data_IF_867204798796
#
_entry.id   IF_867204798796
#
_cell.length_a   1.000
_cell.length_b   1.000
_cell.length_c   1.000
_cell.angle_alpha   90.00
_cell.angle_beta   90.00
_cell.angle_gamma   90.00
#
_symmetry.space_group_name_H-M   'P 1'
#
loop_
_entity.id
_entity.type
_entity.pdbx_description
1 polymer ?
#
# COMPACT_ATOMS: atom_id res chain seq x y z
N UNK A 1 -32.27 -28.64 2.72
CA UNK A 1 -30.99 -28.25 1.64
C UNK A 1 -31.43 -27.24 0.76
N UNK A 2 -30.67 -25.93 0.88
CA UNK A 2 -29.54 -25.32 1.18
C UNK A 2 -29.51 -24.26 1.00
N UNK A 3 -29.27 -23.67 2.18
CA UNK A 3 -28.73 -21.64 1.78
C UNK A 3 -28.12 -21.52 3.63
N UNK A 4 -27.03 -21.61 3.81
CA UNK A 4 -26.08 -20.95 4.79
C UNK A 4 -24.65 -21.26 4.51
N UNK A 5 -24.51 -20.66 3.58
CA UNK A 5 -22.25 -19.91 3.77
C UNK A 5 -22.45 -19.31 2.09
N UNK A 6 -23.52 -18.46 2.05
CA UNK A 6 -22.37 -17.35 1.19
C UNK A 6 -21.03 -16.26 2.64
N UNK A 7 -20.42 -16.43 1.61
CA UNK A 7 -19.26 -15.95 2.38
C UNK A 7 -19.47 -14.58 2.92
N UNK A 8 -19.21 -13.88 4.15
CA UNK A 8 -19.57 -12.78 4.80
C UNK A 8 -18.49 -11.83 4.10
N UNK A 9 -18.54 -10.60 3.25
CA UNK A 9 -18.02 -9.30 2.84
C UNK A 9 -17.21 -9.49 3.68
N UNK A 10 -15.89 -8.97 3.61
CA UNK A 10 -14.52 -8.81 4.74
C UNK A 10 -14.58 -7.42 5.26
N UNK A 11 -14.85 -7.89 6.71
CA UNK A 11 -14.36 -5.63 6.84
C UNK A 11 -13.28 -5.97 6.87
N UNK A 12 -12.59 -5.38 5.93
CA UNK A 12 -10.85 -5.46 5.80
C UNK A 12 -10.58 -4.49 7.08
N UNK A 13 -11.39 -3.12 7.76
CA UNK A 13 -11.14 -2.56 8.45
C UNK A 13 -11.42 -3.12 10.07
N UNK A 14 -11.77 -4.28 10.19
CA UNK A 14 -11.86 -4.61 11.76
C UNK A 14 -10.72 -4.87 12.42
N UNK A 15 -9.76 -4.84 12.83
CA UNK A 15 -8.68 -5.41 13.62
C UNK A 15 -8.61 -5.10 15.04
N UNK A 16 -8.06 -6.19 15.59
CA UNK A 16 -7.67 -6.21 17.22
C UNK A 16 -6.34 -5.27 17.37
N UNK A 17 -6.34 -4.01 18.52
CA UNK A 17 -5.88 -3.28 19.17
C UNK A 17 -4.54 -4.61 20.52
N UNK A 18 -3.22 -5.10 19.99
CA UNK A 18 -2.48 -5.77 21.25
C UNK A 18 -2.39 -4.21 22.04
N UNK A 19 -2.32 -4.45 23.83
CA UNK A 19 -1.61 -3.47 24.33
C UNK A 19 -0.01 -3.39 24.05
N UNK A 20 0.49 -2.44 23.15
CA UNK A 20 2.42 -2.48 22.96
C UNK A 20 2.82 -2.13 24.32
N UNK A 21 3.49 -3.52 24.92
CA UNK A 21 4.11 -2.93 26.53
C UNK A 21 5.74 -2.85 26.26
N UNK A 22 6.14 -1.96 25.48
CA UNK A 22 7.81 -1.48 25.10
C UNK A 22 8.56 -1.64 26.25
N UNK A 23 7.91 -1.25 27.47
CA UNK A 23 8.97 -1.34 28.65
C UNK A 23 9.36 -2.95 29.03
N UNK A 24 8.49 -4.15 28.34
CA UNK A 24 8.68 -5.40 29.12
C UNK A 24 9.02 -5.85 27.92
N UNK A 25 9.45 -5.66 26.57
CA UNK A 25 9.97 -6.19 25.14
C UNK A 25 11.68 -6.11 25.25
N UNK A 26 12.05 -7.27 24.70
CA UNK A 26 13.46 -7.65 23.92
C UNK A 26 14.10 -6.71 23.25
N UNK A 27 13.98 -4.72 23.31
CA UNK A 27 14.23 -4.25 22.04
C UNK A 27 15.55 -3.35 22.79
N UNK A 28 16.21 -2.77 21.84
CA UNK A 28 17.06 -1.85 22.20
C UNK A 28 16.54 -0.58 22.60
N UNK A 29 17.15 0.75 23.71
CA UNK A 29 16.59 1.74 24.16
C UNK A 29 15.81 2.50 22.84
N UNK A 30 14.66 2.78 22.83
CA UNK A 30 14.14 3.47 21.69
C UNK A 30 14.34 5.02 21.71
N UNK A 31 14.85 5.85 20.59
CA UNK A 31 15.01 7.09 20.49
C UNK A 31 13.50 8.06 20.84
N UNK A 32 13.69 9.31 21.08
CA UNK A 32 12.49 10.36 21.60
C UNK A 32 11.59 10.13 20.34
N UNK A 33 12.45 10.04 19.27
CA UNK A 33 11.78 10.52 18.27
C UNK A 33 11.00 9.19 17.37
N UNK A 34 11.31 7.42 17.49
CA UNK A 34 11.09 6.68 17.52
C UNK A 34 9.93 6.14 18.49
N UNK A 35 10.00 6.83 19.57
CA UNK A 35 8.68 6.61 20.78
C UNK A 35 7.67 7.69 20.06
N UNK A 36 7.55 8.52 19.57
CA UNK A 36 6.54 9.85 19.48
C UNK A 36 6.23 8.51 17.85
N UNK A 37 7.13 8.24 16.73
CA UNK A 37 6.94 7.32 15.90
C UNK A 37 6.12 6.30 16.52
N UNK A 38 6.32 5.72 16.90
CA UNK A 38 5.59 4.27 17.15
C UNK A 38 4.05 4.94 18.18
N UNK A 39 3.90 6.22 18.82
CA UNK A 39 2.25 6.39 19.07
C UNK A 39 1.75 6.91 18.66
N UNK A 40 2.08 7.94 17.44
CA UNK A 40 1.34 8.16 16.09
C UNK A 40 0.76 6.81 15.31
N UNK A 41 1.74 5.83 15.03
CA UNK A 41 1.28 4.81 14.19
C UNK A 41 -0.01 3.96 15.38
N UNK A 42 0.44 3.52 16.19
CA UNK A 42 -0.90 2.91 17.43
C UNK A 42 -2.19 3.76 17.62
N UNK A 43 -2.21 5.22 17.16
CA UNK A 43 -2.82 6.62 16.95
C UNK A 43 -3.44 6.50 16.18
N UNK A 44 -3.25 5.99 14.84
CA UNK A 44 -3.36 6.15 13.53
C UNK A 44 -4.68 5.14 13.43
N UNK A 45 -5.88 5.98 12.84
CA UNK A 45 -6.93 5.76 12.05
C UNK A 45 -6.99 5.56 10.87
N UNK A 46 -7.11 4.13 10.02
CA UNK A 46 -7.70 4.73 8.57
C UNK A 46 -8.77 4.71 8.67
N UNK A 47 -9.19 6.08 7.94
CA UNK A 47 -10.54 6.22 7.49
C UNK A 47 -11.22 5.28 6.72
N UNK A 48 -12.87 4.64 7.13
CA UNK A 48 -13.18 3.68 6.24
C UNK A 48 -13.69 3.69 4.78
N UNK A 49 -12.67 3.11 3.85
CA UNK A 49 -12.66 3.04 2.77
C UNK A 49 -14.02 2.81 2.32
N UNK A 50 -14.52 3.82 1.59
CA UNK A 50 -16.01 3.79 1.55
C UNK A 50 -16.56 2.83 0.62
N UNK A 51 -15.85 1.68 -0.26
CA UNK A 51 -16.37 0.67 -0.54
C UNK A 51 -15.53 -0.54 -0.29
N UNK A 52 -16.00 -1.28 -0.57
CA UNK A 52 -15.93 -3.34 -0.33
C UNK A 52 -15.24 -3.59 -1.61
N UNK A 53 -14.15 -3.79 -1.75
CA UNK A 53 -13.06 -4.51 -2.51
C UNK A 53 -13.06 -5.87 -2.62
N UNK A 54 -13.25 -6.39 -4.00
CA UNK A 54 -13.25 -8.19 -3.65
C UNK A 54 -12.01 -8.37 -3.66
N UNK A 55 -12.00 -9.78 -3.04
CA UNK A 55 -11.09 -10.48 -2.45
C UNK A 55 -9.97 -10.70 -3.30
N UNK A 56 -10.31 -11.45 -4.38
CA UNK A 56 -9.45 -11.74 -5.65
C UNK A 56 -8.47 -10.50 -6.36
N UNK A 57 -9.48 -8.81 -6.03
CA UNK A 57 -8.25 -8.12 -6.36
C UNK A 57 -7.92 -7.24 -4.87
N UNK A 58 -7.82 -8.20 -4.07
CA UNK A 58 -7.20 -7.75 -2.43
C UNK A 58 -5.74 -8.24 -2.46
N UNK A 59 -4.96 -7.25 -1.91
CA UNK A 59 -3.90 -8.20 -1.30
C UNK A 59 -3.22 -7.19 -0.35
N UNK A 60 -2.14 -7.74 0.63
CA UNK A 60 -1.58 -7.09 1.61
C UNK A 60 -0.24 -6.80 1.40
N UNK A 61 0.09 -5.80 2.20
CA UNK A 61 1.90 -6.22 2.63
C UNK A 61 1.72 -5.46 3.76
N UNK A 62 3.49 -6.79 4.43
CA UNK A 62 3.40 -6.12 5.80
C UNK A 62 4.78 -5.39 6.06
N UNK A 63 4.49 -4.25 6.54
CA UNK A 63 5.23 -3.13 6.57
C UNK A 63 6.27 -3.44 8.09
N UNK A 64 6.89 -4.62 7.96
CA UNK A 64 7.38 -5.22 9.00
C UNK A 64 8.83 -3.82 9.73
N UNK A 65 8.30 -3.24 10.92
CA UNK A 65 9.28 -1.95 11.39
C UNK A 65 9.91 -3.10 12.50
N UNK A 66 11.46 -2.69 12.95
CA UNK A 66 11.95 -3.11 13.88
C UNK A 66 13.29 -2.22 14.40
N UNK A 67 13.89 -2.01 15.92
CA UNK A 67 14.44 -1.33 16.65
C UNK A 67 16.12 -1.54 16.36
N UNK A 68 16.74 -0.48 15.74
CA UNK A 68 17.89 -0.79 15.27
C UNK A 68 18.73 -0.30 16.57
N UNK A 69 20.18 -0.47 16.76
CA UNK A 69 21.29 0.01 17.41
C UNK A 69 21.05 0.84 18.36
N UNK A 70 20.93 2.15 17.03
CA UNK A 70 20.63 3.17 18.00
C UNK A 70 19.22 3.74 18.68
N UNK A 71 18.62 3.31 18.59
CA UNK A 71 17.06 3.37 18.84
C UNK A 71 16.22 3.89 17.73
N UNK A 72 16.92 3.76 16.74
CA UNK A 72 15.72 4.23 15.21
C UNK A 72 14.99 2.97 14.73
N UNK A 73 14.02 3.75 13.86
CA UNK A 73 12.91 2.65 13.55
C UNK A 73 13.49 2.21 11.90
N UNK A 74 13.64 0.91 11.63
CA UNK A 74 13.85 0.15 10.41
C UNK A 74 12.81 0.00 10.10
N UNK A 75 12.66 -0.47 8.47
CA UNK A 75 11.63 -1.35 7.93
C UNK A 75 12.80 -2.71 7.51
N UNK A 76 11.87 -3.75 7.60
CA UNK A 76 12.53 -5.06 6.80
C UNK A 76 11.98 -4.98 5.35
N UNK A 77 12.91 -5.25 4.28
CA UNK A 77 12.82 -5.27 2.68
C UNK A 77 13.13 -6.90 2.22
N UNK A 78 12.74 -7.30 1.12
CA UNK A 78 12.75 -8.02 0.21
C UNK A 78 13.31 -8.06 -0.94
N UNK A 79 14.53 -8.43 -1.47
CA UNK A 79 14.53 -8.39 -2.71
C UNK A 79 14.22 -9.42 -3.02
N UNK A 80 13.24 -9.23 -4.52
CA UNK A 80 12.09 -10.34 -4.62
C UNK A 80 13.18 -11.91 -5.59
N UNK A 81 13.02 -12.97 -5.79
CA UNK A 81 13.97 -14.01 -6.88
C UNK A 81 13.95 -13.34 -8.12
N UNK A 82 15.07 -13.51 -8.29
CA UNK A 82 14.96 -13.35 -9.72
C UNK A 82 13.99 -14.13 -10.82
N UNK A 83 13.57 -15.42 -10.47
CA UNK A 83 13.47 -16.53 -11.34
C UNK A 83 11.45 -16.01 -11.15
N UNK A 84 11.12 -15.12 -10.75
CA UNK A 84 9.71 -15.19 -10.63
C UNK A 84 9.15 -14.10 -11.87
N UNK A 85 8.15 -14.32 -12.39
CA UNK A 85 6.98 -14.18 -13.55
C UNK A 85 7.21 -12.14 -13.56
N UNK A 86 6.77 -11.52 -12.31
CA UNK A 86 6.63 -10.30 -12.15
C UNK A 86 7.56 -9.73 -10.77
N UNK A 87 7.51 -8.65 -11.55
CA UNK A 87 8.80 -7.68 -10.23
C UNK A 87 10.19 -8.56 -10.22
N UNK A 88 10.48 -9.33 -10.72
CA UNK A 88 11.89 -10.13 -10.92
C UNK A 88 13.10 -8.98 -10.48
N UNK A 89 13.85 -9.65 -8.70
CA UNK A 89 14.85 -9.10 -8.67
C UNK A 89 14.04 -7.56 -8.13
N UNK A 90 13.26 -7.26 -7.74
CA UNK A 90 12.43 -5.71 -7.37
C UNK A 90 12.99 -5.74 -5.94
N UNK A 91 13.27 -4.77 -5.15
CA UNK A 91 12.60 -4.30 -3.79
C UNK A 91 11.04 -3.85 -3.88
N UNK A 92 10.91 -5.21 -2.52
CA UNK A 92 9.71 -5.30 -1.56
C UNK A 92 9.23 -5.42 -0.54
N UNK A 93 8.35 -4.85 0.02
CA UNK A 93 7.47 -5.55 1.29
C UNK A 93 7.08 -6.63 1.22
N UNK A 94 7.53 -7.43 2.50
CA UNK A 94 6.62 -9.20 2.11
C UNK A 94 5.21 -9.01 2.02
N UNK A 95 4.64 -9.95 1.08
CA UNK A 95 3.07 -9.53 1.06
C UNK A 95 2.49 -10.77 -0.60
N UNK A 96 1.39 -9.93 -0.43
CA UNK A 96 0.71 -11.04 -1.68
C UNK A 96 -0.54 -10.72 -1.79
N UNK A 97 -1.13 -11.77 -2.45
CA UNK A 97 -2.64 -11.77 -2.83
C UNK A 97 -3.46 -12.64 -1.51
N UNK A 98 -4.75 -11.83 -1.39
CA UNK A 98 -5.94 -12.20 -0.21
C UNK A 98 -6.17 -13.56 -0.65
N UNK A 99 -5.71 -14.67 0.15
CA UNK A 99 -6.34 -16.07 -0.22
C UNK A 99 -7.65 -16.03 0.35
N UNK A 100 -8.96 -17.25 -0.10
CA UNK A 100 -10.04 -17.70 0.59
C UNK A 100 -10.31 -17.94 1.81
N UNK A 101 -8.90 -18.58 1.89
CA UNK A 101 -8.74 -19.18 3.75
C UNK A 101 -8.35 -17.63 4.78
N UNK A 102 -7.80 -16.46 4.50
CA UNK A 102 -7.74 -15.57 5.23
C UNK A 102 -9.20 -14.97 5.34
N UNK A 103 -9.06 -14.82 7.11
CA UNK A 103 -9.85 -14.07 7.83
C UNK A 103 -10.18 -12.57 7.86
N UNK A 104 -8.69 -12.03 7.42
CA UNK A 104 -8.78 -10.66 7.53
C UNK A 104 -7.39 -10.21 6.61
N UNK A 105 -7.27 -8.73 6.36
CA UNK A 105 -6.18 -8.21 6.03
C UNK A 105 -5.03 -8.33 7.05
N UNK A 106 -4.70 -8.58 8.10
CA UNK A 106 -4.25 -8.79 8.67
C UNK A 106 -3.21 -9.82 8.60
N UNK A 107 -4.20 -10.93 8.28
CA UNK A 107 -3.58 -12.37 8.80
C UNK A 107 -3.40 -12.93 6.83
N UNK A 108 -3.59 -11.73 5.76
CA UNK A 108 -3.04 -12.14 4.68
C UNK A 108 -1.62 -12.05 4.74
N UNK A 109 -1.50 -10.59 5.22
CA UNK A 109 0.16 -9.81 4.74
C UNK A 109 0.95 -10.64 6.34
N UNK A 110 -0.01 -11.50 7.44
CA UNK A 110 1.39 -12.14 8.30
C UNK A 110 1.48 -13.68 7.14
N UNK A 111 0.38 -14.08 6.93
CA UNK A 111 0.64 -15.62 6.05
C UNK A 111 1.91 -15.37 4.97
N UNK A 112 1.31 -14.52 4.26
CA UNK A 112 2.53 -14.09 3.04
C UNK A 112 4.15 -13.37 3.39
N UNK A 113 4.33 -13.00 4.90
CA UNK A 113 5.34 -12.61 5.62
C UNK A 113 6.08 -14.17 6.22
N UNK A 114 5.38 -15.06 6.58
CA UNK A 114 5.15 -16.31 7.11
C UNK A 114 6.13 -17.02 6.34
N UNK A 115 5.39 -17.09 5.02
CA UNK A 115 6.08 -17.98 3.81
C UNK A 115 7.01 -17.32 3.25
N UNK A 116 7.52 -16.28 2.55
CA UNK A 116 8.33 -15.55 2.30
C UNK A 116 9.56 -15.46 3.35
N UNK A 117 9.37 -15.09 4.49
CA UNK A 117 10.45 -14.94 5.40
C UNK A 117 10.21 -15.48 6.53
N UNK A 118 9.66 -16.06 6.81
CA UNK A 118 9.49 -16.98 8.12
C UNK A 118 9.28 -16.63 9.60
N UNK A 119 8.54 -15.18 9.14
CA UNK A 119 8.29 -14.10 10.23
C UNK A 119 7.16 -14.64 10.84
N UNK A 120 7.07 -14.51 12.22
CA UNK A 120 6.13 -15.58 12.87
C UNK A 120 4.74 -14.71 13.16
N UNK A 121 3.65 -15.96 13.01
CA UNK A 121 2.45 -15.27 13.44
C UNK A 121 2.39 -14.96 14.55
N UNK A 122 3.00 -14.96 15.64
CA UNK A 122 2.56 -14.70 17.38
C UNK A 122 2.51 -13.26 17.27
N UNK A 123 1.52 -13.05 17.62
CA UNK A 123 1.05 -10.88 17.66
C UNK A 123 1.62 -10.81 18.93
N UNK A 124 2.23 -11.53 19.73
CA UNK A 124 2.71 -10.57 20.98
C UNK A 124 4.26 -10.27 20.33
N UNK A 125 5.05 -11.09 20.01
CA UNK A 125 6.65 -10.92 19.33
C UNK A 125 6.21 -9.79 17.61
N UNK A 126 5.07 -9.83 17.41
CA UNK A 126 5.10 -9.02 16.41
C UNK A 126 4.10 -8.31 15.80
N UNK A 127 3.34 -7.34 17.19
CA UNK A 127 2.25 -6.93 17.29
C UNK A 127 2.03 -5.83 16.16
N UNK A 128 0.56 -5.80 15.59
CA UNK A 128 0.10 -5.02 15.06
C UNK A 128 0.19 -3.73 15.32
N UNK A 129 0.66 -2.61 14.86
CA UNK A 129 0.39 -1.21 15.21
C UNK A 129 -0.96 0.00 14.69
N UNK A 130 -1.26 -0.37 13.33
CA UNK A 130 -2.03 -0.03 12.60
C UNK A 130 -2.03 -0.65 11.14
N UNK A 131 -3.74 -0.55 10.80
CA UNK A 131 -3.50 -0.77 8.96
C UNK A 131 -4.34 0.84 8.75
N UNK A 132 -2.92 0.54 6.96
CA UNK A 132 -2.81 2.19 6.11
C UNK A 132 -4.25 2.13 5.46
N UNK A 133 -4.55 3.19 4.50
CA UNK A 133 -5.55 3.23 3.82
C UNK A 133 -4.45 2.43 2.59
N UNK A 134 -6.04 1.96 1.62
CA UNK A 134 -5.21 1.03 0.52
C UNK A 134 -4.63 1.83 -0.55
N UNK A 135 -3.53 0.94 -1.46
CA UNK A 135 -2.97 1.46 -2.90
C UNK A 135 -3.27 0.92 -3.77
N UNK A 136 -3.77 1.43 -4.86
CA UNK A 136 -3.51 0.84 -6.31
C UNK A 136 -1.96 0.21 -7.24
N UNK A 137 -1.71 -0.74 -6.82
CA UNK A 137 -1.02 -1.46 -7.96
C UNK A 137 -0.96 -1.32 -9.07
N UNK A 138 -0.31 -0.96 -10.38
CA UNK A 138 -0.18 -1.03 -11.44
C UNK A 138 -1.03 -1.75 -12.31
N UNK A 139 -0.74 -3.30 -12.11
CA UNK A 139 -2.01 -4.65 -12.21
C UNK A 139 -3.29 -4.48 -11.99
N UNK A 140 -3.93 -3.41 -10.94
CA UNK A 140 -5.37 -3.47 -10.99
C UNK A 140 -5.91 -4.56 -9.68
N UNK A 141 -4.50 -4.20 -9.06
CA UNK A 141 -4.97 -5.12 -7.62
C UNK A 141 -4.92 -3.83 -6.41
N UNK A 142 -5.72 -3.89 -5.61
CA UNK A 142 -5.62 -3.04 -4.52
C UNK A 142 -4.99 -3.55 -2.79
N UNK A 143 -3.59 -3.03 -2.91
CA UNK A 143 -2.57 -3.48 -1.80
C UNK A 143 -2.60 -2.51 -0.27
N UNK A 144 -3.54 -2.80 0.61
CA UNK A 144 -3.13 -3.32 1.89
C UNK A 144 -1.97 -2.93 3.03
N UNK A 145 -1.72 -1.96 3.20
CA UNK A 145 -0.14 -2.04 4.03
C UNK A 145 -1.18 -2.05 5.31
N UNK A 146 -0.18 -3.31 6.16
CA UNK A 146 -0.08 -3.85 7.50
C UNK A 146 1.21 -3.28 8.34
N UNK A 147 1.11 -2.70 9.03
CA UNK A 147 2.21 -2.20 9.83
C UNK A 147 2.46 -2.76 11.33
N UNK A 148 3.36 -3.58 11.16
CA UNK A 148 3.60 -4.15 12.49
C UNK A 148 5.26 -3.93 13.08
N UNK A 149 5.39 -3.82 15.01
CA UNK A 149 6.26 -4.13 15.50
C UNK A 149 7.06 -5.25 15.98
N UNK A 150 8.60 -5.83 15.04
CA UNK A 150 9.17 -6.73 15.69
C UNK A 150 9.90 -6.62 17.11
N UNK A 151 9.23 -7.07 17.81
CA UNK A 151 9.93 -7.07 18.94
C UNK A 151 10.81 -8.11 19.51
N UNK A 152 10.75 -8.95 19.03
CA UNK A 152 11.59 -10.31 19.33
C UNK A 152 13.10 -9.76 18.79
N UNK A 153 13.89 -10.33 19.17
CA UNK A 153 15.34 -9.51 18.21
C UNK A 153 16.29 -10.73 18.31
N UNK A 154 15.76 -11.82 18.77
CA UNK A 154 15.62 -13.01 18.41
C UNK A 154 15.77 -14.02 17.18
N UNK A 155 14.71 -13.08 16.65
CA UNK A 155 14.23 -13.83 15.21
C UNK A 155 15.26 -14.10 14.35
N UNK A 156 15.28 -14.79 13.64
CA UNK A 156 16.17 -15.11 12.34
C UNK A 156 14.90 -15.59 11.40
N UNK A 157 14.90 -14.68 10.29
CA UNK A 157 14.38 -15.03 8.88
C UNK A 157 14.33 -15.90 8.30
N UNK A 158 13.82 -17.23 8.10
CA UNK A 158 13.97 -18.26 7.00
C UNK A 158 13.06 -17.87 5.60
N UNK A 159 14.43 -17.70 5.03
CA UNK A 159 13.62 -16.97 3.57
C UNK A 159 13.42 -18.36 2.50
N UNK A 160 12.07 -18.12 2.43
CA UNK A 160 11.64 -19.49 1.15
C UNK A 160 12.57 -18.38 -0.31
N UNK A 161 14.00 -19.40 -0.90
CA UNK A 161 14.65 -18.48 -1.82
C UNK A 161 14.04 -18.66 -3.21
N UNK A 162 12.49 -19.49 -3.41
CA UNK A 162 11.70 -19.69 -4.37
C UNK A 162 10.98 -18.01 -5.01
N UNK A 163 11.20 -17.22 -4.04
CA UNK A 163 10.42 -15.94 -3.22
C UNK A 163 11.34 -14.96 -3.25
N UNK A 164 11.80 -15.03 -2.14
CA UNK A 164 12.53 -14.21 -1.84
C UNK A 164 14.48 -13.88 -2.12
N UNK A 165 15.25 -13.89 -2.68
CA UNK A 165 16.45 -13.66 -2.94
C UNK A 165 17.56 -12.85 -1.56
N UNK A 166 16.84 -12.64 -0.83
CA UNK A 166 17.59 -11.85 0.26
C UNK A 166 17.13 -10.55 1.07
N UNK A 167 17.33 -10.49 2.58
CA UNK A 167 16.40 -9.44 3.47
C UNK A 167 17.76 -8.53 3.31
N UNK A 168 17.57 -7.21 3.84
CA UNK A 168 17.37 -5.66 3.71
C UNK A 168 17.08 -5.19 4.85
N UNK A 169 17.17 -4.38 5.16
CA UNK A 169 16.71 -2.81 5.80
C UNK A 169 16.85 -1.29 5.80
N UNK A 170 16.10 -0.57 5.79
CA UNK A 170 16.62 0.57 5.63
C UNK A 170 15.73 1.89 6.75
N UNK A 171 16.47 2.73 6.88
CA UNK A 171 15.67 3.38 8.61
C UNK A 171 14.45 4.23 7.71
N UNK A 172 13.53 3.84 8.38
CA UNK A 172 11.94 4.45 8.18
C UNK A 172 12.38 5.79 8.02
N UNK A 173 12.85 6.72 8.74
CA UNK A 173 13.31 8.20 8.69
C UNK A 173 13.96 8.75 7.21
N UNK A 174 14.42 7.78 6.63
CA UNK A 174 15.35 8.44 5.15
C UNK A 174 13.75 8.16 3.86
N UNK A 175 12.58 7.82 4.06
CA UNK A 175 12.11 7.96 3.24
C UNK A 175 11.31 9.71 3.71
N UNK A 176 11.44 10.25 4.02
CA UNK A 176 11.27 11.70 4.27
C UNK A 176 11.89 12.55 4.33
N UNK A 177 13.75 12.02 3.29
CA UNK A 177 14.87 13.20 3.57
C UNK A 177 15.14 13.03 1.95
N UNK A 178 15.32 14.04 0.89
CA UNK A 178 16.57 13.54 -0.14
C UNK A 178 18.05 13.27 0.09
N UNK A 179 18.51 12.87 1.51
CA UNK A 179 19.86 12.96 1.62
C UNK A 179 19.99 11.25 1.95
N UNK A 180 20.91 10.66 1.52
CA UNK A 180 20.98 9.42 1.91
C UNK A 180 21.48 8.88 3.89
N UNK A 181 21.17 8.05 4.43
CA UNK A 181 21.02 7.32 5.68
C UNK A 181 22.82 6.75 6.15
N UNK A 182 23.06 6.44 4.28
CA UNK A 182 24.40 6.25 4.71
C UNK A 182 25.45 7.12 3.80
N UNK A 183 27.05 7.19 4.76
CA UNK A 183 28.00 7.58 4.18
C UNK A 183 27.98 7.81 2.97
N UNK A 184 28.00 9.21 2.55
CA UNK A 184 28.33 9.11 0.55
C UNK A 184 29.40 9.53 0.41
N UNK A 185 30.50 8.45 -0.23
CA UNK A 185 31.86 8.79 -0.63
C UNK A 185 31.66 9.82 -1.77
N UNK A 186 32.24 11.15 -1.51
CA UNK A 186 32.10 12.18 -2.43
C UNK A 186 32.05 12.30 -3.47
N UNK A 187 33.11 11.21 -4.01
CA UNK A 187 32.56 10.81 -5.86
C UNK A 187 32.45 9.99 -6.31
N UNK A 188 31.34 9.26 -5.20
CA UNK A 188 31.13 7.75 -5.61
C UNK A 188 29.34 8.16 -6.22
N UNK A 189 28.66 8.78 -6.45
CA UNK A 189 27.43 9.56 -6.39
C UNK A 189 26.86 10.32 -7.85
N UNK A 190 27.25 9.83 -8.93
CA UNK A 190 26.31 9.99 -10.17
C UNK A 190 24.64 10.34 -10.20
N UNK A 191 24.40 9.35 -9.18
CA UNK A 191 22.93 9.30 -9.06
C UNK A 191 22.24 10.10 -7.34
N UNK A 192 21.24 10.33 -7.69
CA UNK A 192 21.02 11.21 -6.22
C UNK A 192 20.30 10.50 -5.57
N UNK A 193 20.80 9.92 -4.10
CA UNK A 193 19.32 9.37 -3.23
C UNK A 193 18.47 9.18 -3.22
N UNK A 194 17.96 10.53 -3.55
CA UNK A 194 16.23 10.14 -3.78
C UNK A 194 15.73 11.54 -5.19
N UNK A 195 15.35 10.03 -5.93
CA UNK A 195 14.70 10.97 -7.39
C UNK A 195 13.26 10.87 -7.86
N UNK A 196 12.51 10.68 -8.85
CA UNK A 196 11.10 10.70 -9.09
C UNK A 196 11.09 10.44 -10.29
N UNK A 197 9.88 9.83 -11.13
CA UNK A 197 9.37 9.95 -12.10
C UNK A 197 7.87 10.08 -12.36
N UNK A 198 7.36 11.36 -13.17
CA UNK A 198 5.93 11.47 -13.01
C UNK A 198 5.62 10.79 -14.75
N UNK A 199 4.43 9.86 -14.70
CA UNK A 199 3.69 9.00 -15.14
C UNK A 199 2.34 9.68 -15.89
N UNK A 200 1.97 9.59 -17.21
CA UNK A 200 0.40 10.26 -17.69
C UNK A 200 -0.30 9.08 -17.11
N UNK A 201 -1.57 9.35 -16.56
CA UNK A 201 -2.65 8.37 -16.61
C UNK A 201 -3.60 8.46 -16.94
N UNK A 202 -4.45 7.65 -18.00
CA UNK A 202 -5.85 8.68 -18.42
C UNK A 202 -7.17 8.58 -17.16
N UNK A 203 -7.66 9.45 -16.86
CA UNK A 203 -8.51 9.53 -15.36
C UNK A 203 -10.16 9.79 -16.74
N UNK A 204 -11.11 10.15 -15.54
CA UNK A 204 -12.78 9.91 -15.62
C UNK A 204 -12.63 11.14 -17.34
N UNK A 205 -13.55 10.26 -18.03
CA UNK A 205 -13.96 11.73 -19.04
C UNK A 205 -12.93 12.22 -20.50
N UNK A 206 -11.80 11.17 -20.51
CA UNK A 206 -10.55 11.52 -20.99
C UNK A 206 -9.46 12.29 -20.51
N UNK A 207 -9.82 13.10 -19.44
CA UNK A 207 -8.76 13.84 -18.42
C UNK A 207 -7.48 13.10 -18.77
N UNK A 208 -6.45 13.69 -18.06
CA UNK A 208 -4.89 13.59 -18.30
C UNK A 208 -4.41 13.92 -16.66
N UNK A 209 -4.30 12.36 -16.06
CA UNK A 209 -3.83 12.70 -14.94
C UNK A 209 -2.48 12.69 -14.75
N UNK A 210 -1.05 13.23 -14.05
CA UNK A 210 0.22 13.00 -13.40
C UNK A 210 -0.19 12.04 -12.04
N UNK A 211 0.91 10.94 -12.04
CA UNK A 211 1.00 10.21 -11.18
C UNK A 211 2.22 10.12 -10.76
N UNK A 212 3.13 10.48 -9.40
CA UNK A 212 4.50 10.33 -9.02
C UNK A 212 4.89 9.62 -8.58
N UNK A 213 5.84 8.78 -9.06
CA UNK A 213 6.74 7.78 -8.36
C UNK A 213 7.52 8.00 -7.99
N UNK A 214 8.05 7.77 -6.47
CA UNK A 214 9.05 7.98 -5.64
C UNK A 214 10.13 6.73 -6.00
N UNK A 215 11.41 7.68 -5.94
CA UNK A 215 12.83 6.39 -6.14
C UNK A 215 13.40 6.83 -5.28
N UNK A 216 13.88 5.64 -4.50
CA UNK A 216 14.99 5.69 -3.20
C UNK A 216 16.62 4.98 -3.33
N UNK A 217 17.43 5.25 -3.42
CA UNK A 217 18.65 4.47 -3.37
C UNK A 217 19.11 3.76 -1.94
N UNK A 218 19.58 2.29 -1.58
CA UNK A 218 19.49 1.09 -0.88
C UNK A 218 21.21 1.38 -0.43
N UNK A 219 21.82 2.04 -0.75
CA UNK A 219 23.27 2.33 -0.80
C UNK A 219 23.18 0.50 -1.07
N UNK A 220 22.91 -0.13 -1.77
CA UNK A 220 23.45 -1.62 -1.76
C UNK A 220 22.81 -1.88 -3.25
N UNK A 221 23.33 -1.04 -4.43
CA UNK A 221 22.81 -0.99 -5.64
C UNK A 221 24.25 -2.08 -6.25
N UNK A 222 25.22 -2.02 -5.53
CA UNK A 222 26.26 -2.35 -6.37
C UNK A 222 26.71 -4.19 -6.09
N UNK A 223 25.41 -4.57 -4.93
CA UNK A 223 24.83 -5.78 -4.63
C UNK A 223 24.15 -6.41 -5.57
N UNK A 224 23.43 -5.69 -6.57
CA UNK A 224 22.80 -6.25 -6.84
C UNK A 224 21.20 -5.73 -6.70
N UNK A 225 21.30 -4.83 -5.50
CA UNK A 225 19.68 -4.26 -4.71
C UNK A 225 19.10 -3.34 -5.72
N UNK A 226 17.75 -3.54 -6.07
CA UNK A 226 17.41 -2.44 -6.95
C UNK A 226 16.96 -1.10 -6.22
N UNK A 227 16.80 0.13 -5.95
CA UNK A 227 16.55 1.25 -5.64
C UNK A 227 14.74 0.48 -4.62
N UNK A 228 14.48 1.10 -3.95
CA UNK A 228 13.42 1.16 -3.82
C UNK A 228 12.62 2.20 -4.37
N UNK A 229 11.37 1.68 -5.13
CA UNK A 229 10.14 2.70 -6.19
C UNK A 229 8.94 1.95 -6.27
N UNK A 230 8.68 3.22 -6.95
CA UNK A 230 6.75 2.57 -7.14
C UNK A 230 6.25 3.10 -5.72
N UNK A 231 5.37 1.65 -5.96
CA UNK A 231 4.22 1.49 -4.83
C UNK A 231 4.92 1.12 -3.41
N UNK A 232 6.08 0.63 -3.67
CA UNK A 232 6.74 0.33 -2.09
C UNK A 232 7.36 1.42 -1.41
N UNK A 233 7.89 2.22 -2.43
CA UNK A 233 8.28 3.71 -1.49
C UNK A 233 7.10 4.54 -1.22
N UNK A 234 5.98 4.55 -2.16
CA UNK A 234 4.64 6.06 -1.50
C UNK A 234 3.80 5.17 -0.43
N UNK A 235 3.96 3.58 -0.19
CA UNK A 235 3.86 3.11 1.05
C UNK A 235 4.27 3.48 2.28
N UNK A 236 6.02 3.27 2.33
CA UNK A 236 6.95 3.89 3.00
C UNK A 236 6.81 5.28 3.33
N UNK A 237 7.32 5.83 2.40
CA UNK A 237 6.32 7.46 2.71
C UNK A 237 5.35 7.69 3.11
N UNK A 238 4.13 6.70 2.74
CA UNK A 238 3.13 7.08 4.13
C UNK A 238 3.02 6.85 5.28
N UNK A 239 3.74 5.44 5.64
CA UNK A 239 4.16 5.04 7.06
C UNK A 239 5.17 6.11 7.65
N UNK A 240 6.13 6.99 7.08
CA UNK A 240 7.39 7.35 7.92
C UNK A 240 6.51 8.74 8.09
N UNK A 241 5.33 9.14 7.27
CA UNK A 241 4.93 10.76 7.08
C UNK A 241 3.89 10.29 8.22
N UNK A 242 2.91 9.56 8.98
CA UNK A 242 2.31 9.16 9.88
C UNK A 242 3.17 9.07 10.95
N UNK A 243 4.13 8.01 10.59
CA UNK A 243 4.71 7.64 12.12
C UNK A 243 5.20 9.14 12.67
N UNK A 244 5.94 9.73 12.01
CA UNK A 244 7.45 11.10 12.52
C UNK A 244 6.54 12.16 12.36
N UNK A 245 5.39 11.97 11.85
CA UNK A 245 4.16 13.37 11.88
C UNK A 245 4.62 14.51 11.26
N UNK A 246 5.23 14.25 10.10
CA UNK A 246 5.88 15.48 9.09
C UNK A 246 5.62 15.20 8.10
N UNK A 247 5.67 16.13 6.94
CA UNK A 247 5.60 15.77 5.51
C UNK A 247 7.05 15.95 5.49
N UNK A 248 6.94 14.69 4.30
CA UNK A 248 8.70 14.80 3.50
C UNK A 248 9.17 15.89 2.91
N UNK A 249 10.83 16.21 2.26
CA UNK A 249 11.48 16.98 2.53
C UNK A 249 11.07 17.47 0.75
N UNK A 250 10.12 16.81 -0.13
CA UNK A 250 10.16 16.99 -1.79
C UNK A 250 8.25 16.66 -1.32
N UNK A 251 7.97 16.92 -2.37
CA UNK A 251 6.49 16.76 -3.16
C UNK A 251 5.99 15.61 -3.73
N UNK A 252 5.09 14.82 -2.63
CA UNK A 252 4.47 13.82 -2.74
C UNK A 252 3.58 13.62 -4.07
N UNK A 253 2.70 14.70 -4.48
CA UNK A 253 2.18 14.83 -5.78
C UNK A 253 2.52 15.73 -6.36
N UNK A 254 2.32 15.82 -8.24
CA UNK A 254 2.57 16.90 -8.86
C UNK A 254 0.89 17.46 -9.16
N UNK A 255 1.40 18.98 -9.08
CA UNK A 255 0.03 19.78 -9.22
C UNK A 255 -1.31 19.19 -10.17
N UNK A 256 -2.26 19.19 -9.28
CA UNK A 256 -3.57 18.69 -9.84
C UNK A 256 -3.47 17.59 -9.73
N UNK A 257 -2.88 16.46 -9.10
CA UNK A 257 -2.80 15.44 -8.93
C UNK A 257 -3.68 15.12 -8.37
N UNK A 258 -4.75 13.91 -9.38
CA UNK A 258 -6.04 13.45 -7.92
C UNK A 258 -5.62 12.54 -6.56
N UNK A 259 -6.03 12.64 -5.43
CA UNK A 259 -6.28 12.15 -4.13
C UNK A 259 -6.15 10.50 -4.58
N UNK A 260 -5.21 9.88 -3.54
CA UNK A 260 -5.48 8.37 -3.52
C UNK A 260 -7.08 7.55 -3.70
N UNK A 261 -7.38 8.26 -2.74
CA UNK A 261 -9.40 8.17 -2.79
C UNK A 261 -10.17 8.48 -4.00
N UNK A 262 -9.60 9.44 -4.88
CA UNK A 262 -10.53 9.85 -6.23
C UNK A 262 -9.35 8.19 -7.24
N UNK A 263 -8.46 8.15 -6.85
CA UNK A 263 -7.44 7.25 -7.88
C UNK A 263 -8.09 5.54 -7.72
N UNK A 264 -8.20 5.35 -6.35
CA UNK A 264 -9.17 4.40 -6.01
C UNK A 264 -10.06 4.20 -6.47
N UNK A 265 -11.13 4.97 -5.85
CA UNK A 265 -12.70 4.68 -7.18
C UNK A 265 -12.65 4.57 -8.59
N UNK A 266 -12.02 5.95 -9.02
CA UNK A 266 -11.77 5.33 -10.45
C UNK A 266 -11.01 4.27 -10.94
N UNK A 267 -10.19 3.57 -10.31
CA UNK A 267 -9.42 2.13 -10.89
C UNK A 267 -10.41 1.61 -10.71
N UNK A 268 -11.51 0.94 -9.62
CA UNK A 268 -12.92 0.08 -9.61
C UNK A 268 -13.55 0.44 -10.58
N UNK A 269 -14.15 1.64 -10.71
CA UNK A 269 -14.90 2.19 -11.97
C UNK A 269 -14.63 1.84 -13.31
N UNK A 270 -12.98 2.07 -13.76
CA UNK A 270 -12.46 1.91 -15.09
C UNK A 270 -12.46 0.68 -15.43
N UNK A 271 -11.93 -0.45 -14.26
CA UNK A 271 -11.57 -2.03 -14.55
C UNK A 271 -12.73 -2.78 -14.53
N UNK A 272 -12.71 -3.59 -16.18
CA UNK A 272 -14.08 -4.25 -15.71
C UNK A 272 -13.58 -5.54 -14.87
N UNK A 273 -12.61 -6.04 -14.62
CA UNK A 273 -12.39 -7.18 -13.72
C UNK A 273 -12.70 -6.92 -12.18
N UNK A 274 -13.04 -5.65 -11.52
CA UNK A 274 -13.30 -5.42 -10.86
C UNK A 274 -15.10 -5.59 -10.70
N UNK A 275 -15.71 -5.07 -11.34
CA UNK A 275 -17.17 -5.43 -11.77
C UNK A 275 -17.22 -6.98 -11.71
N UNK A 276 -16.70 -7.26 -12.93
CA UNK A 276 -16.72 -9.23 -12.34
C UNK A 276 -16.67 -10.18 -11.31
N UNK A 277 -15.18 -9.27 -10.32
CA UNK A 277 -15.33 -9.79 -9.36
C UNK A 277 -16.09 -9.82 -8.22
N UNK A 278 -16.81 -8.16 -8.33
CA UNK A 278 -17.65 -8.09 -7.70
C UNK A 278 -19.07 -8.54 -7.63
N UNK A 279 -19.66 -9.40 -9.06
CA UNK A 279 -20.38 -9.64 -9.32
C UNK A 279 -20.66 -11.26 -8.87
N UNK A 280 -19.05 -11.37 -8.87
CA UNK A 280 -18.64 -13.25 -8.52
C UNK A 280 -18.48 -13.47 -7.08
N UNK A 281 -18.71 -12.40 -6.28
CA UNK A 281 -17.97 -12.42 -5.02
C UNK A 281 -19.53 -12.05 -4.13
N UNK A 282 -20.16 -11.45 -4.70
CA UNK A 282 -21.80 -11.10 -4.32
C UNK A 282 -21.42 -9.59 -3.58
N UNK A 283 -20.31 -8.79 -3.73
CA UNK A 283 -20.14 -7.66 -3.18
C UNK A 283 -21.22 -6.59 -3.89
N UNK A 284 -21.66 -5.69 -2.91
CA UNK A 284 -22.58 -4.52 -3.16
C UNK A 284 -21.56 -3.48 -3.59
N UNK A 285 -21.81 -2.94 -4.25
CA UNK A 285 -20.54 -1.23 -4.71
C UNK A 285 -21.75 -0.51 -4.56
N UNK A 286 -21.50 0.31 -3.69
CA UNK A 286 -22.06 1.67 -4.32
C UNK A 286 -21.51 2.47 -5.54
N UNK A 287 -21.77 2.48 -6.52
CA UNK A 287 -21.02 3.12 -8.08
C UNK A 287 -21.77 4.50 -8.07
N UNK A 288 -22.69 4.96 -7.26
CA UNK A 288 -23.19 6.27 -7.39
C UNK A 288 -21.82 7.39 -6.32
N UNK A 289 -21.36 6.46 -5.10
CA UNK A 289 -20.54 7.07 -4.31
C UNK A 289 -19.45 6.97 -4.75
N UNK A 290 -18.59 6.08 -6.04
CA UNK A 290 -17.55 5.97 -6.72
C UNK A 290 -17.26 7.07 -7.78
N UNK A 291 -18.74 7.44 -8.39
CA UNK A 291 -18.46 8.02 -9.52
C UNK A 291 -17.89 9.68 -8.89
N UNK A 292 -18.41 9.75 -7.80
CA UNK A 292 -18.59 11.07 -6.82
C UNK A 292 -16.94 11.37 -6.46
N UNK A 293 -16.68 9.95 -5.94
CA UNK A 293 -15.19 10.18 -5.22
C UNK A 293 -14.48 10.08 -6.71
N UNK A 294 -14.79 9.77 -8.03
CA UNK A 294 -13.79 10.07 -9.08
C UNK A 294 -13.54 10.74 -9.16
N UNK A 295 -14.84 11.98 -8.88
CA UNK A 295 -14.73 13.57 -10.13
C UNK A 295 -15.63 13.07 -11.46
N UNK A 296 -16.54 11.56 -11.28
CA UNK A 296 -16.78 11.53 -12.77
C UNK A 296 -18.93 12.25 -12.82
N UNK A 297 -19.01 13.19 -13.20
CA UNK A 297 -20.29 13.73 -12.94
C UNK A 297 -21.38 13.03 -13.49
N UNK A 298 -22.21 13.16 -13.17
CA UNK A 298 -24.03 12.19 -13.00
C UNK A 298 -24.18 12.51 -14.68
N UNK A 299 -24.06 11.08 -15.51
CA UNK A 299 -24.37 11.10 -16.69
C UNK A 299 -25.71 11.21 -16.90
N UNK A 300 -26.83 11.28 -16.34
CA UNK A 300 -28.14 11.21 -16.31
C UNK A 300 -28.75 12.50 -17.31
N UNK A 301 -27.61 13.47 -18.12
CA UNK A 301 -28.50 14.16 -19.04
C UNK A 301 -27.57 14.03 -20.31
N UNK A 302 -27.22 12.79 -20.50
CA UNK A 302 -26.85 12.80 -22.20
C UNK A 302 -27.87 11.83 -22.63
N UNK A 303 -29.11 10.97 -21.98
CA UNK A 303 -29.77 9.92 -22.68
C UNK A 303 -31.15 10.76 -23.15
N UNK A 304 -31.64 12.58 -22.28
CA UNK A 304 -32.45 13.01 -22.84
C UNK A 304 -32.83 14.13 -23.39
N UNK A 305 -31.29 14.19 -24.15
CA UNK A 305 -31.20 15.44 -25.45
C UNK A 305 -31.41 14.88 -26.60
N UNK A 306 -31.60 13.33 -26.29
CA UNK A 306 -31.60 12.95 -27.88
C UNK A 306 -32.94 12.70 -28.47
N UNK A 307 -34.03 13.07 -27.05
CA UNK A 307 -35.17 12.13 -27.38
C UNK A 307 -36.39 13.88 -27.16
N UNK A 308 -35.51 15.12 -26.96
CA UNK A 308 -36.22 16.56 -27.67
C UNK A 308 -35.58 16.86 -29.32
N UNK A 309 -34.95 16.18 -29.74
CA UNK A 309 -34.76 16.64 -30.91
C UNK A 309 -35.49 16.01 -31.79
N UNK A 310 -36.33 15.26 -31.66
CA UNK A 310 -37.40 14.35 -32.75
C UNK A 310 -38.33 14.66 -32.72
N UNK A 311 -39.23 15.98 -32.46
CA UNK A 311 -40.28 16.67 -31.73
C UNK A 311 -40.63 17.77 -32.35
N UNK A 312 -39.48 18.81 -33.80
CA UNK A 312 -40.37 19.60 -33.84
C UNK A 312 -39.75 19.67 -35.79
N UNK A 313 -41.51 18.81 -36.36
CA UNK A 313 -41.62 18.95 -37.30
C UNK A 313 -42.62 18.38 -37.93
N UNK A 314 -43.75 18.99 -37.86
CA UNK A 314 -45.19 18.79 -38.88
C UNK A 314 -46.24 19.98 -38.05
N UNK A 315 -46.37 20.88 -38.90
CA UNK A 315 -47.91 21.72 -38.90
C UNK A 315 -47.33 22.66 -39.73
N UNK A 316 -47.66 22.58 -41.19
CA UNK A 316 -48.61 22.86 -42.27
C UNK A 316 -49.51 24.57 -42.01
N UNK A 317 -49.15 25.52 -42.39
CA UNK A 317 -49.95 25.39 -43.28
C UNK A 317 -49.38 26.79 -44.02
#
# INVERSE_FOLDING_TARGET
>A
MTSKNAPKPLNLLKYHRPKLRLNEARIPPLSQQSKDCLRNLVSYRCWKAPVSVPRTRSAAVLVALFVGRMGDLYVLLSRRSSTLRTYAGDTSLPGGKVDPEDLTIEDTARREAFEEIGLPHDRRKVPLLCILEPFVAGNAIIVTPVVVLILDNTLRPILNDAEVASLFSHPLASFLTTTPPFPAEPESLEVPYYSYHDWASSGPNGTQWTTRGHRFLTGREAGGIKPVFGLTAGILIRVATIGYGRAPAFEINPPGAPTSEARLAWTILSKPEFREASEKEGIIVDWELLRRLAGVGDDRNSTDKSRRKGRTGKSKL
#
